data_IF_624814436623
#
_entry.id   IF_624814436623
#
_cell.length_a   1.000
_cell.length_b   1.000
_cell.length_c   1.000
_cell.angle_alpha   90.00
_cell.angle_beta   90.00
_cell.angle_gamma   90.00
#
_symmetry.space_group_name_H-M   'P 1'
#
loop_
_entity.id
_entity.type
_entity.pdbx_description
1 polymer ?
#
# COMPACT_ATOMS: atom_id res chain seq x y z
N UNK A 1 -9.28 -26.46 9.13
CA UNK A 1 -8.82 -26.82 7.51
C UNK A 1 -7.36 -25.48 7.97
N UNK A 2 -6.58 -25.80 6.98
CA UNK A 2 -5.30 -24.88 6.59
C UNK A 2 -5.67 -23.87 6.14
N UNK A 3 -5.47 -22.47 6.30
CA UNK A 3 -5.75 -21.45 5.30
C UNK A 3 -5.12 -21.51 4.21
N UNK A 4 -5.78 -20.20 2.96
CA UNK A 4 -5.59 -19.87 1.80
C UNK A 4 -5.07 -18.76 1.62
N UNK A 5 -4.05 -18.06 0.54
CA UNK A 5 -4.38 -16.81 0.14
C UNK A 5 -4.48 -17.22 -1.49
N UNK A 6 -4.95 -15.89 -1.73
CA UNK A 6 -5.75 -15.30 -2.82
C UNK A 6 -4.90 -13.92 -3.04
N UNK A 7 -4.44 -13.28 -4.27
CA UNK A 7 -4.12 -11.71 -4.62
C UNK A 7 -4.54 -11.14 -5.70
N UNK A 8 -5.67 -10.02 -5.28
CA UNK A 8 -6.64 -9.07 -6.50
C UNK A 8 -5.48 -8.05 -6.79
N UNK A 9 -4.91 -7.74 -7.96
CA UNK A 9 -4.25 -7.09 -8.48
C UNK A 9 -4.90 -5.84 -8.97
N UNK A 10 -5.82 -4.51 -7.97
CA UNK A 10 -6.24 -3.64 -8.75
C UNK A 10 -5.16 -2.66 -9.63
N UNK A 11 -6.29 -2.79 -11.00
CA UNK A 11 -5.37 -2.12 -12.37
C UNK A 11 -4.85 -0.82 -12.25
N UNK A 12 -3.93 0.02 -12.99
CA UNK A 12 -3.54 1.23 -12.98
C UNK A 12 -4.60 2.16 -13.10
N UNK A 13 -4.92 3.40 -12.29
CA UNK A 13 -5.93 3.98 -11.95
C UNK A 13 -5.70 5.67 -13.24
N UNK A 14 -6.25 6.26 -13.70
CA UNK A 14 -5.88 7.51 -14.11
C UNK A 14 -6.20 8.70 -12.93
N UNK A 15 -5.67 9.30 -12.39
CA UNK A 15 -5.63 10.50 -11.81
C UNK A 15 -5.54 11.63 -12.27
N UNK A 16 -6.28 12.74 -11.39
CA UNK A 16 -5.69 14.22 -12.57
C UNK A 16 -4.93 15.07 -11.33
N UNK A 17 -4.53 15.67 -11.79
CA UNK A 17 -3.11 16.90 -11.14
C UNK A 17 -4.10 18.17 -10.42
N UNK A 18 -3.92 17.56 -9.07
CA UNK A 18 -4.76 18.94 -8.06
C UNK A 18 -4.48 20.51 -8.50
N UNK A 19 -5.74 20.96 -8.37
CA UNK A 19 -5.63 22.55 -8.88
C UNK A 19 -5.62 23.00 -10.12
N UNK A 20 -5.82 21.91 -11.14
CA UNK A 20 -5.24 21.96 -12.82
C UNK A 20 -6.43 22.72 -13.50
N UNK A 21 -7.75 21.77 -13.21
CA UNK A 21 -8.94 21.96 -14.11
C UNK A 21 -9.12 20.79 -14.64
N UNK A 22 -8.95 19.66 -14.26
CA UNK A 22 -8.79 18.44 -14.83
C UNK A 22 -7.45 17.62 -16.00
N UNK A 23 -6.61 18.01 -15.94
CA UNK A 23 -5.12 18.00 -15.92
C UNK A 23 -4.83 16.51 -15.94
N UNK A 24 -4.39 15.43 -16.63
CA UNK A 24 -4.00 14.09 -16.41
C UNK A 24 -2.88 14.55 -15.32
N UNK A 25 -2.51 13.79 -14.36
CA UNK A 25 -1.35 13.82 -13.54
C UNK A 25 -0.38 12.07 -13.76
N UNK A 26 -1.25 11.90 -14.41
CA UNK A 26 -0.57 9.78 -15.06
C UNK A 26 -1.77 8.93 -14.50
N UNK A 27 -0.94 7.62 -14.21
CA UNK A 27 -1.55 6.22 -13.68
C UNK A 27 -1.45 6.17 -11.93
N UNK A 28 -2.33 6.09 -11.19
CA UNK A 28 -1.92 4.96 -10.39
C UNK A 28 -1.23 3.89 -10.48
N UNK A 29 -0.46 3.70 -9.08
CA UNK A 29 0.61 2.37 -9.17
C UNK A 29 -0.86 1.13 -8.99
N UNK A 30 -0.87 0.12 -9.42
CA UNK A 30 -1.07 -1.30 -9.36
C UNK A 30 -1.17 -1.37 -7.88
N UNK A 31 -2.65 -1.56 -7.17
CA UNK A 31 -2.29 -2.11 -5.56
C UNK A 31 -2.72 -3.34 -5.29
N UNK A 32 -1.34 -4.37 -4.24
CA UNK A 32 -1.99 -5.46 -4.34
C UNK A 32 -3.08 -5.73 -2.63
N UNK A 33 -4.32 -6.31 -3.66
CA UNK A 33 -4.84 -6.28 -2.05
C UNK A 33 -5.03 -7.98 -1.60
N UNK A 34 -4.52 -8.62 -0.70
CA UNK A 34 -4.43 -9.85 0.01
C UNK A 34 -5.19 -10.59 0.80
N UNK A 35 -5.95 -11.50 -0.03
CA UNK A 35 -7.36 -12.07 0.73
C UNK A 35 -6.51 -13.45 1.43
N UNK A 36 -7.23 -13.60 2.79
CA UNK A 36 -6.81 -14.91 3.26
C UNK A 36 -7.99 -15.51 3.80
N UNK A 37 -8.26 -16.73 3.80
CA UNK A 37 -9.11 -17.60 4.14
C UNK A 37 -9.29 -18.87 4.09
N UNK A 38 -10.09 -19.55 5.36
CA UNK A 38 -10.07 -20.76 5.98
C UNK A 38 -11.49 -21.32 4.92
N UNK A 39 -11.92 -22.14 5.85
CA UNK A 39 -13.49 -22.51 5.37
C UNK A 39 -14.66 -21.98 5.29
N UNK A 40 -14.56 -21.08 5.89
CA UNK A 40 -16.01 -20.20 6.11
C UNK A 40 -15.82 -18.93 6.36
N UNK A 41 -14.78 -18.41 6.02
CA UNK A 41 -14.96 -17.36 6.76
C UNK A 41 -12.95 -16.43 5.75
N UNK A 42 -13.38 -14.95 5.38
CA UNK A 42 -11.84 -14.63 4.80
C UNK A 42 -11.92 -13.33 4.88
N UNK A 43 -10.37 -13.04 5.46
CA UNK A 43 -10.17 -11.37 5.87
C UNK A 43 -9.32 -10.71 4.49
N UNK A 44 -9.56 -10.04 4.66
CA UNK A 44 -8.39 -8.85 3.15
C UNK A 44 -7.71 -7.99 4.00
N UNK A 45 -6.43 -7.75 3.37
CA UNK A 45 -5.27 -6.87 3.41
C UNK A 45 -5.65 -5.84 2.88
N UNK A 46 -5.58 -4.43 2.97
CA UNK A 46 -6.08 -3.35 2.21
C UNK A 46 -7.18 -3.31 1.14
N UNK A 47 -7.10 -2.09 0.79
CA UNK A 47 -8.73 -1.98 -0.19
C UNK A 47 -8.23 -1.27 -1.31
N UNK A 48 -8.98 -0.98 -2.19
CA UNK A 48 -8.97 -0.32 -3.68
C UNK A 48 -9.42 1.47 -3.04
N UNK A 49 -8.87 2.13 -3.71
CA UNK A 49 -9.06 4.03 -3.84
C UNK A 49 -10.84 4.19 -4.25
N UNK A 50 -11.19 3.71 -5.38
CA UNK A 50 -12.25 4.03 -5.52
C UNK A 50 -13.65 3.18 -5.62
N UNK A 51 -14.67 3.83 -6.07
CA UNK A 51 -15.93 2.96 -6.07
C UNK A 51 -16.05 2.31 -6.80
N UNK A 52 -15.76 2.25 -8.10
CA UNK A 52 -15.72 1.58 -9.20
C UNK A 52 -14.51 0.13 -9.12
N UNK A 53 -13.24 0.28 -8.19
CA UNK A 53 -12.65 -0.21 -8.18
C UNK A 53 -13.45 -1.32 -6.72
N UNK A 54 -13.60 -0.56 -6.38
CA UNK A 54 -14.34 -1.49 -5.15
C UNK A 54 -15.07 -2.69 -5.22
N UNK A 55 -16.21 -2.00 -6.01
CA UNK A 55 -17.10 -2.88 -7.01
C UNK A 55 -16.47 -4.08 -7.68
N UNK A 56 -15.79 -3.73 -8.81
CA UNK A 56 -14.83 -4.84 -9.46
C UNK A 56 -14.39 -6.18 -8.20
N UNK A 57 -13.34 -5.26 -7.26
CA UNK A 57 -12.80 -6.33 -6.26
C UNK A 57 -14.14 -7.25 -5.42
N UNK A 58 -15.38 -6.72 -5.15
CA UNK A 58 -16.35 -7.32 -4.86
C UNK A 58 -17.15 -8.23 -5.58
N UNK A 59 -16.67 -8.16 -6.59
CA UNK A 59 -17.20 -9.48 -7.86
C UNK A 59 -16.43 -10.30 -8.32
N UNK A 60 -15.15 -10.09 -8.13
CA UNK A 60 -13.99 -11.20 -7.72
C UNK A 60 -14.26 -12.03 -6.52
N UNK A 61 -14.08 -11.06 -5.59
CA UNK A 61 -14.25 -11.62 -4.15
C UNK A 61 -15.38 -12.72 -4.29
N UNK A 62 -16.44 -12.14 -4.35
CA UNK A 62 -17.37 -13.41 -4.17
C UNK A 62 -17.29 -14.61 -5.58
N UNK A 63 -16.58 -14.50 -6.46
CA UNK A 63 -16.07 -15.26 -7.35
C UNK A 63 -15.42 -16.34 -6.76
N UNK A 64 -14.24 -15.66 -5.92
CA UNK A 64 -12.58 -16.72 -5.46
C UNK A 64 -13.17 -17.04 -4.28
N UNK A 65 -14.19 -16.90 -3.08
CA UNK A 65 -14.39 -17.58 -1.95
C UNK A 65 -15.71 -17.67 -1.67
N UNK A 66 -16.64 -18.23 -2.95
CA UNK A 66 -17.95 -18.32 -2.75
C UNK A 66 -18.67 -19.22 -1.80
N UNK A 67 -19.61 -18.12 -1.22
CA UNK A 67 -20.41 -18.99 0.25
C UNK A 67 -19.29 -18.56 1.74
N UNK A 68 -18.18 -18.10 1.65
CA UNK A 68 -17.44 -17.52 2.90
C UNK A 68 -17.91 -16.11 3.24
N UNK A 69 -17.48 -15.90 4.28
CA UNK A 69 -18.29 -14.88 4.93
C UNK A 69 -16.91 -13.81 4.94
N UNK A 70 -16.70 -12.26 4.15
CA UNK A 70 -15.83 -11.79 4.52
C UNK A 70 -15.58 -10.69 6.36
N UNK A 71 -14.85 -11.00 6.91
CA UNK A 71 -15.39 -11.16 8.44
C UNK A 71 -14.42 -10.01 8.64
N UNK A 72 -13.22 -10.11 7.99
CA UNK A 72 -11.92 -8.78 8.52
C UNK A 72 -11.50 -8.19 7.59
N UNK A 73 -11.08 -6.63 7.70
CA UNK A 73 -10.41 -5.91 7.21
C UNK A 73 -9.52 -5.86 7.93
N UNK A 74 -7.76 -5.72 7.12
CA UNK A 74 -6.91 -5.03 8.16
C UNK A 74 -5.65 -4.03 7.09
N UNK A 75 -5.16 -2.91 8.06
CA UNK A 75 -5.27 -1.79 7.07
C UNK A 75 -3.48 -1.73 7.66
N UNK A 76 -3.02 -2.29 6.85
CA UNK A 76 -1.01 -1.94 6.91
C UNK A 76 -0.79 -0.74 7.16
N UNK A 77 -1.15 0.27 6.79
CA UNK A 77 -0.63 1.42 6.59
C UNK A 77 -1.51 2.81 6.46
N UNK A 78 -1.50 4.04 6.95
CA UNK A 78 -2.28 5.34 6.65
C UNK A 78 -2.71 5.69 5.17
N UNK A 79 -1.96 5.70 4.27
CA UNK A 79 -1.76 6.01 3.06
C UNK A 79 -3.67 5.91 2.66
N UNK A 80 -4.05 6.85 1.81
CA UNK A 80 -5.37 6.67 1.66
C UNK A 80 -5.50 5.41 0.21
N UNK A 81 -4.79 5.13 -0.55
CA UNK A 81 -4.90 4.26 -1.38
C UNK A 81 -5.15 3.00 -1.52
N UNK A 82 -4.53 2.24 0.23
CA UNK A 82 -5.23 1.51 1.07
C UNK A 82 -6.26 1.24 1.70
N UNK A 83 -7.54 2.11 2.06
CA UNK A 83 -8.18 2.07 2.75
C UNK A 83 -9.58 3.31 2.32
N UNK A 84 -9.47 3.66 1.37
CA UNK A 84 -10.30 4.43 0.78
C UNK A 84 -11.78 3.57 0.25
N UNK A 85 -11.56 1.92 -0.05
CA UNK A 85 -12.72 1.75 -0.43
C UNK A 85 -13.51 0.99 0.93
N UNK A 86 -12.94 1.64 2.07
CA UNK A 86 -13.57 0.46 3.15
C UNK A 86 -14.95 1.05 3.68
N UNK A 87 -15.72 2.17 2.90
CA UNK A 87 -17.04 2.62 2.67
C UNK A 87 -17.31 2.31 2.33
N UNK A 88 -17.67 1.73 1.01
CA UNK A 88 -18.02 1.01 -0.12
C UNK A 88 -18.18 -0.97 0.54
N UNK A 89 -17.09 -1.41 0.83
CA UNK A 89 -16.95 -2.26 1.66
C UNK A 89 -17.84 -2.79 3.15
N UNK A 90 -18.16 -1.42 3.63
CA UNK A 90 -19.21 -1.84 4.55
C UNK A 90 -19.99 -2.13 4.33
N UNK A 91 -20.55 -1.04 3.78
CA UNK A 91 -22.17 -0.90 2.58
C UNK A 91 -22.87 -2.09 1.96
N UNK A 92 -21.57 -3.09 1.47
CA UNK A 92 -21.92 -4.35 1.22
C UNK A 92 -21.49 -5.50 2.42
N UNK A 93 -20.90 -5.20 3.34
CA UNK A 93 -20.59 -6.09 4.44
C UNK A 93 -21.04 -5.70 5.81
N UNK A 94 -21.98 -5.04 6.25
CA UNK A 94 -22.04 -4.14 7.47
C UNK A 94 -21.36 -4.79 8.65
N UNK A 95 -21.58 -5.73 8.84
CA UNK A 95 -20.48 -6.99 10.40
C UNK A 95 -19.50 -6.70 10.27
N UNK A 96 -18.71 -6.41 8.98
CA UNK A 96 -16.96 -6.04 9.03
C UNK A 96 -16.44 -5.71 10.00
N UNK A 97 -15.42 -6.69 10.71
CA UNK A 97 -14.65 -5.79 11.11
C UNK A 97 -13.69 -5.26 10.77
N UNK A 98 -13.13 -4.06 10.89
CA UNK A 98 -11.62 -3.24 10.38
C UNK A 98 -11.21 -3.09 11.48
N UNK A 99 -9.67 -3.64 11.00
CA UNK A 99 -8.96 -3.51 12.22
C UNK A 99 -7.50 -2.83 11.26
N UNK A 100 -6.64 -2.18 12.46
CA UNK A 100 -5.41 -1.55 12.12
C UNK A 100 -4.72 -1.44 13.55
N UNK A 101 -3.30 -0.67 13.30
CA UNK A 101 -2.69 -0.29 14.75
C UNK A 101 -3.27 0.92 15.07
N UNK A 102 -3.16 1.66 16.75
CA UNK A 102 -3.69 2.87 16.98
C UNK A 102 -2.84 3.86 16.16
N UNK A 103 -1.62 3.60 15.78
CA UNK A 103 -0.66 4.86 15.27
C UNK A 103 -1.49 4.87 13.63
N UNK A 104 -1.70 3.89 12.83
CA UNK A 104 -2.23 3.49 11.54
C UNK A 104 -3.73 4.10 11.49
N UNK A 105 -4.49 3.67 12.59
CA UNK A 105 -5.34 4.92 12.60
C UNK A 105 -5.73 6.26 12.96
N UNK A 106 -4.92 6.32 13.49
CA UNK A 106 -4.33 8.10 13.58
C UNK A 106 -4.16 8.53 12.28
N UNK A 107 -3.14 7.89 12.23
CA UNK A 107 -2.28 8.27 10.26
C UNK A 107 -4.01 8.04 9.41
N UNK A 108 -4.83 7.76 8.82
CA UNK A 108 -5.82 7.06 8.29
C UNK A 108 -6.53 9.13 8.50
N UNK A 109 -7.04 9.18 10.02
CA UNK A 109 -7.69 10.39 10.26
C UNK A 109 -7.03 11.78 9.67
N UNK A 110 -5.59 11.44 9.67
CA UNK A 110 -4.70 13.09 9.53
C UNK A 110 -4.90 13.17 8.03
N UNK A 111 -4.90 12.33 7.36
CA UNK A 111 -5.12 12.21 5.52
C UNK A 111 -6.37 13.01 5.30
N UNK A 112 -6.79 12.22 5.69
CA UNK A 112 -8.84 13.20 5.54
C UNK A 112 -9.24 14.14 6.21
N UNK A 113 -7.97 14.61 6.99
CA UNK A 113 -9.06 15.95 8.18
C UNK A 113 -9.06 16.97 7.05
N UNK A 114 -10.10 17.96 7.14
CA UNK A 114 -10.54 18.97 6.53
C UNK A 114 -9.06 19.95 5.90
N UNK A 115 -9.72 20.31 4.25
CA UNK A 115 -8.46 21.07 3.73
C UNK A 115 -7.40 19.88 3.13
N UNK A 116 -7.25 18.40 3.84
CA UNK A 116 -6.14 18.19 3.29
C UNK A 116 -6.65 17.31 2.19
N UNK A 117 -7.57 16.02 2.25
CA UNK A 117 -8.40 15.07 1.40
C UNK A 117 -9.04 16.00 0.48
N UNK A 118 -9.84 17.18 0.68
CA UNK A 118 -10.21 17.98 -0.81
C UNK A 118 -8.98 18.45 -1.77
N UNK A 119 -7.30 19.20 -1.01
CA UNK A 119 -6.17 19.31 -2.02
C UNK A 119 -5.32 18.37 -2.75
N UNK A 120 -5.45 16.68 -2.05
CA UNK A 120 -4.97 16.05 -2.68
C UNK A 120 -5.83 14.83 -3.06
N UNK A 121 -6.32 13.43 -2.21
CA UNK A 121 -7.04 12.51 -3.25
C UNK A 121 -8.27 12.41 -3.79
N UNK A 122 -9.21 13.80 -2.83
CA UNK A 122 -10.58 14.25 -3.54
C UNK A 122 -9.80 14.88 -5.34
N UNK A 123 -8.67 16.07 -4.98
CA UNK A 123 -8.55 16.40 -5.88
C UNK A 123 -8.33 15.59 -7.37
N UNK A 124 -7.28 14.88 -7.14
CA UNK A 124 -6.40 13.33 -7.68
C UNK A 124 -7.57 12.56 -8.62
N UNK A 125 -8.94 12.41 -7.57
CA UNK A 125 -10.02 11.79 -8.28
C UNK A 125 -11.26 12.02 -8.08
N UNK A 126 -11.84 13.17 -8.94
CA UNK A 126 -12.85 14.24 -8.55
C UNK A 126 -13.87 12.84 -9.01
N UNK A 127 -15.30 13.92 -8.62
CA UNK A 127 -16.46 13.11 -9.28
C UNK A 127 -17.14 12.19 -8.93
N UNK A 128 -16.91 12.11 -7.31
CA UNK A 128 -17.12 11.30 -6.78
C UNK A 128 -16.93 9.80 -6.98
N UNK A 129 -15.42 9.87 -7.45
CA UNK A 129 -15.16 8.35 -7.39
C UNK A 129 -14.79 7.79 -5.82
N UNK A 130 -14.49 8.66 -5.30
CA UNK A 130 -13.96 8.28 -3.81
C UNK A 130 -15.32 8.26 -2.84
N UNK A 131 -15.72 7.81 -1.89
CA UNK A 131 -16.82 7.43 -1.12
C UNK A 131 -16.28 8.54 0.17
N UNK A 132 -16.81 9.85 0.32
CA UNK A 132 -16.65 10.67 1.56
C UNK A 132 -17.63 9.80 3.26
N UNK A 133 -18.08 9.53 2.99
CA UNK A 133 -18.15 8.74 4.36
C UNK A 133 -17.36 7.74 4.91
N UNK A 134 -16.05 8.73 5.09
CA UNK A 134 -15.29 7.74 5.71
C UNK A 134 -15.37 7.08 6.89
N UNK A 135 -15.02 5.56 6.66
CA UNK A 135 -14.75 4.26 7.63
C UNK A 135 -13.67 4.34 8.01
N UNK A 136 -13.25 4.21 9.21
CA UNK A 136 -11.98 4.01 9.75
C UNK A 136 -11.64 2.29 10.51
N UNK A 137 -10.55 2.15 10.66
CA UNK A 137 -10.77 0.96 11.59
C UNK A 137 -11.14 0.84 12.82
N UNK A 138 -11.17 -0.26 14.11
CA UNK A 138 -10.45 -0.44 15.66
C UNK A 138 -9.21 -0.08 15.39
N UNK A 139 -8.59 0.22 16.74
CA UNK A 139 -7.67 -0.25 16.77
C UNK A 139 -7.03 -1.45 17.79
N UNK A 140 -6.31 -1.94 17.37
CA UNK A 140 -6.28 -3.63 18.04
C UNK A 140 -5.12 -3.40 19.35
N UNK A 141 -5.90 -4.09 20.03
CA UNK A 141 -5.16 -4.58 21.37
C UNK A 141 -4.04 -4.22 21.46
N UNK A 142 -3.07 -4.16 23.11
CA UNK A 142 -2.03 -3.79 22.57
C UNK A 142 -1.00 -5.28 22.52
N UNK A 143 -1.56 -6.34 22.17
CA UNK A 143 -1.15 -7.47 21.36
C UNK A 143 -1.07 -7.62 19.84
N UNK A 144 -1.35 -6.66 19.66
CA UNK A 144 -1.56 -6.70 18.10
C UNK A 144 -1.74 -8.34 17.36
N UNK A 145 -2.04 -8.70 18.05
CA UNK A 145 -3.19 -10.41 17.12
C UNK A 145 -4.46 -10.36 17.52
N UNK A 146 -4.87 -10.90 16.09
CA UNK A 146 -6.43 -11.46 16.11
C UNK A 146 -6.07 -12.82 15.18
N UNK A 147 -7.56 -13.17 14.80
CA UNK A 147 -7.12 -14.79 14.15
C UNK A 147 -8.55 -14.31 13.17
N UNK A 148 -8.07 -15.40 12.57
CA UNK A 148 -9.15 -16.01 11.33
C UNK A 148 -9.38 -17.73 11.61
N UNK A 149 -10.56 -18.26 12.07
CA UNK A 149 -10.74 -19.36 11.77
C UNK A 149 -9.91 -20.32 13.13
N UNK A 150 -9.09 -19.71 14.12
CA UNK A 150 -8.41 -20.05 15.38
C UNK A 150 -6.77 -19.95 14.63
N UNK A 151 -6.71 -19.43 13.48
CA UNK A 151 -5.35 -19.32 13.11
C UNK A 151 -4.35 -17.35 13.32
N UNK A 152 -3.71 -17.57 14.10
CA UNK A 152 -2.94 -16.37 14.90
C UNK A 152 -2.71 -15.13 13.29
N UNK A 153 -3.22 -13.94 13.30
CA UNK A 153 -2.53 -13.05 12.64
C UNK A 153 -1.67 -11.92 13.20
N UNK A 154 -0.83 -11.52 12.76
CA UNK A 154 0.01 -10.52 13.79
C UNK A 154 0.06 -9.38 13.32
N UNK A 155 -0.62 -7.81 13.74
CA UNK A 155 0.14 -7.30 13.18
C UNK A 155 1.20 -6.33 13.91
N UNK A 156 2.51 -6.59 12.68
CA UNK A 156 4.01 -6.30 13.05
C UNK A 156 4.19 -4.67 12.82
N UNK A 157 4.70 -3.93 13.53
CA UNK A 157 5.02 -2.25 13.75
C UNK A 157 6.53 -2.80 13.10
N UNK A 158 6.52 -2.05 11.80
CA UNK A 158 8.17 -2.11 11.13
C UNK A 158 8.53 -0.38 11.38
N UNK A 159 7.87 0.80 11.52
CA UNK A 159 8.48 1.79 11.17
C UNK A 159 8.19 2.51 10.68
N UNK A 160 9.07 3.54 10.18
CA UNK A 160 8.39 4.27 8.57
C UNK A 160 9.15 3.11 7.47
N UNK A 161 8.07 3.16 6.30
CA UNK A 161 8.75 2.53 5.08
C UNK A 161 8.70 4.10 4.00
N UNK A 162 7.86 3.55 3.39
CA UNK A 162 7.12 4.76 2.56
C UNK A 162 6.76 5.98 3.46
N UNK A 163 5.56 5.21 3.81
CA UNK A 163 5.09 6.47 4.98
C UNK A 163 5.96 5.88 6.82
N UNK A 164 5.26 6.78 7.40
CA UNK A 164 5.34 6.71 9.21
C UNK A 164 4.41 5.82 9.02
N UNK A 165 4.22 4.92 10.25
CA UNK A 165 3.45 4.07 10.71
C UNK A 165 3.33 3.14 10.59
N UNK A 166 3.51 2.29 9.54
CA UNK A 166 4.03 1.18 8.69
C UNK A 166 3.41 0.11 9.51
N UNK A 167 2.97 -0.93 9.29
CA UNK A 167 3.34 -2.17 9.63
C UNK A 167 2.74 -3.11 8.51
N UNK A 168 3.06 -4.51 8.60
CA UNK A 168 2.71 -5.63 7.88
C UNK A 168 1.52 -6.34 9.15
N UNK A 169 0.87 -7.69 7.54
CA UNK A 169 0.37 -8.56 8.19
C UNK A 169 1.28 -10.16 8.10
N UNK A 170 1.67 -10.31 9.61
CA UNK A 170 2.33 -11.38 9.18
C UNK A 170 1.61 -12.87 9.61
N UNK A 171 1.38 -14.06 9.13
CA UNK A 171 0.42 -14.94 8.97
C UNK A 171 1.71 -16.50 9.45
N UNK A 172 1.60 -16.86 10.78
CA UNK A 172 2.75 -18.08 11.24
C UNK A 172 2.24 -19.48 10.39
N UNK A 173 0.94 -19.70 10.52
CA UNK A 173 0.45 -20.78 9.76
C UNK A 173 0.69 -20.98 7.94
N UNK A 174 0.65 -19.71 7.29
CA UNK A 174 1.16 -19.47 5.88
C UNK A 174 2.72 -19.57 6.15
N UNK A 175 2.98 -18.93 7.17
CA UNK A 175 4.45 -18.07 6.70
C UNK A 175 4.30 -17.08 5.71
N UNK A 176 3.11 -16.15 5.76
CA UNK A 176 2.92 -15.03 4.70
C UNK A 176 2.79 -13.84 5.63
N UNK A 177 3.31 -13.14 4.72
CA UNK A 177 3.92 -11.48 5.10
C UNK A 177 3.02 -10.66 4.09
N UNK A 178 2.05 -10.10 4.23
CA UNK A 178 1.33 -9.38 3.35
C UNK A 178 1.88 -8.11 4.05
N UNK A 179 2.81 -7.49 3.54
CA UNK A 179 3.67 -5.91 3.78
C UNK A 179 3.22 -4.62 3.00
N UNK A 180 2.02 -4.65 2.90
CA UNK A 180 1.51 -2.75 2.03
C UNK A 180 3.06 -2.72 1.67
N UNK A 181 2.92 -1.31 1.44
CA UNK A 181 4.42 -0.39 1.33
C UNK A 181 5.68 -0.50 1.70
N UNK A 182 6.19 -1.44 2.92
CA UNK A 182 6.90 -1.74 3.00
C UNK A 182 8.05 -2.88 2.09
N UNK A 183 7.06 -3.42 1.22
CA UNK A 183 7.52 -4.00 0.09
C UNK A 183 6.90 -4.29 -1.58
N UNK A 184 7.97 -3.60 -2.42
CA UNK A 184 7.20 -3.86 -4.20
C UNK A 184 7.75 -4.17 -4.80
N UNK A 185 6.44 -4.81 -5.68
CA UNK A 185 7.30 -5.53 -6.85
C UNK A 185 7.76 -4.87 -7.90
N UNK A 186 7.93 -4.83 -9.49
CA UNK A 186 8.19 -4.13 -10.60
C UNK A 186 7.51 -2.77 -10.62
N UNK A 187 7.21 -2.22 -10.04
CA UNK A 187 7.07 -1.16 -9.90
C UNK A 187 7.75 0.37 -8.85
N UNK A 188 8.23 1.44 -9.76
CA UNK A 188 8.78 2.27 -8.91
C UNK A 188 8.25 2.90 -7.28
N UNK A 189 8.92 2.68 -6.22
CA UNK A 189 9.00 2.73 -5.06
C UNK A 189 8.23 4.12 -4.80
N UNK A 190 7.45 4.06 -3.55
CA UNK A 190 7.46 6.22 -3.63
C UNK A 190 7.79 6.74 -2.43
N UNK A 191 9.08 7.26 -2.65
CA UNK A 191 10.31 7.63 -1.93
C UNK A 191 9.47 9.37 -1.20
N UNK A 192 8.63 9.66 -1.44
CA UNK A 192 8.02 10.88 -1.08
C UNK A 192 8.28 11.22 0.06
N UNK A 193 8.11 10.36 0.73
CA UNK A 193 7.72 10.69 2.62
C UNK A 193 9.31 9.95 3.03
N UNK A 194 9.51 8.85 1.92
CA UNK A 194 11.17 8.72 2.62
C UNK A 194 12.39 9.40 2.39
N UNK A 195 12.13 10.94 2.15
CA UNK A 195 13.16 12.15 1.81
C UNK A 195 14.32 12.57 2.24
N UNK A 196 14.59 11.75 3.17
CA UNK A 196 15.95 12.15 4.10
C UNK A 196 16.83 10.37 3.79
N UNK A 197 18.17 10.53 3.60
CA UNK A 197 18.72 9.06 4.61
C UNK A 197 18.50 8.42 5.61
N UNK A 198 18.10 9.17 6.45
CA UNK A 198 17.63 8.54 7.55
C UNK A 198 16.33 7.68 7.64
N UNK A 199 15.64 8.30 6.89
CA UNK A 199 14.02 7.76 6.85
C UNK A 199 13.89 6.69 5.80
N UNK A 200 14.39 6.62 4.73
CA UNK A 200 15.58 5.71 4.08
C UNK A 200 16.01 4.52 4.86
N UNK A 201 16.91 4.60 5.57
CA UNK A 201 17.98 3.57 6.30
C UNK A 201 16.52 2.80 6.99
N UNK A 202 15.39 4.05 8.05
CA UNK A 202 14.31 3.50 8.28
C UNK A 202 13.52 2.33 7.95
N UNK A 203 13.13 2.82 6.62
CA UNK A 203 12.83 1.65 5.47
C UNK A 203 13.69 0.48 5.15
N UNK A 204 14.82 0.37 5.19
CA UNK A 204 15.39 -0.89 4.70
C UNK A 204 15.71 -1.53 6.12
N UNK A 205 15.17 -0.76 7.67
CA UNK A 205 15.12 -1.74 8.85
C UNK A 205 14.11 -2.58 9.05
N UNK A 206 13.02 -1.77 8.67
CA UNK A 206 11.28 -2.22 8.40
C UNK A 206 11.31 -3.26 7.24
N UNK A 207 12.30 -3.89 6.13
CA UNK A 207 12.23 -4.67 5.37
C UNK A 207 13.21 -5.89 6.29
N UNK A 208 14.17 -5.81 7.08
CA UNK A 208 15.25 -6.95 7.66
C UNK A 208 14.26 -6.91 8.81
N UNK A 209 13.08 -6.51 9.34
CA UNK A 209 12.31 -6.98 10.45
C UNK A 209 11.52 -7.76 9.50
N UNK A 210 11.08 -7.81 8.47
CA UNK A 210 9.92 -8.76 7.65
C UNK A 210 10.87 -10.05 7.54
N UNK A 211 12.13 -9.59 6.90
CA UNK A 211 13.24 -10.69 6.94
C UNK A 211 13.65 -11.53 7.90
N UNK A 212 13.81 -11.26 9.06
CA UNK A 212 13.49 -11.87 10.28
C UNK A 212 12.73 -12.63 10.97
N UNK A 213 11.74 -12.42 10.15
CA UNK A 213 10.15 -13.20 10.26
C UNK A 213 10.40 -14.66 9.75
N UNK A 214 11.16 -15.27 8.36
CA UNK A 214 11.32 -16.13 7.66
C UNK A 214 10.24 -16.56 6.99
N UNK A 215 9.77 -15.57 6.40
CA UNK A 215 8.14 -15.88 5.19
C UNK A 215 8.94 -16.66 4.22
N UNK A 216 8.15 -17.00 3.85
CA UNK A 216 8.09 -18.50 2.88
C UNK A 216 7.23 -17.41 1.59
N UNK A 217 6.14 -16.74 1.71
CA UNK A 217 5.67 -15.95 1.16
C UNK A 217 5.70 -14.40 1.34
N UNK A 218 5.79 -13.93 0.42
CA UNK A 218 5.79 -12.42 0.63
C UNK A 218 5.19 -11.44 -0.55
N UNK A 219 4.12 -11.09 -0.18
CA UNK A 219 3.07 -9.96 -1.12
C UNK A 219 3.19 -8.57 -0.81
N UNK A 220 3.80 -7.87 -1.75
CA UNK A 220 3.82 -6.03 -1.42
C UNK A 220 2.80 -5.63 -1.86
N UNK A 221 3.15 -4.35 -1.23
CA UNK A 221 1.41 -3.23 -1.48
C UNK A 221 1.39 -3.02 -2.96
N UNK A 222 2.38 -3.01 -3.40
CA UNK A 222 2.02 -2.16 -5.60
C UNK A 222 2.99 -3.38 -6.25
N UNK A 223 3.01 -3.71 -6.84
CA UNK A 223 3.29 -5.04 -8.09
C UNK A 223 2.63 -4.62 -9.52
N UNK A 224 2.86 -5.27 -10.64
CA UNK A 224 2.46 -5.21 -11.41
C UNK A 224 1.51 -6.69 -11.49
N UNK A 225 0.25 -6.54 -12.52
CA UNK A 225 0.01 -7.77 -12.91
C UNK A 225 0.33 -8.91 -13.33
N UNK A 226 0.56 -10.50 -12.58
CA UNK A 226 1.30 -11.40 -13.25
C UNK A 226 2.63 -11.66 -12.67
N UNK A 227 3.16 -10.70 -11.98
CA UNK A 227 4.47 -10.95 -11.38
C UNK A 227 3.82 -12.12 -9.84
N UNK A 228 4.72 -12.47 -9.68
CA UNK A 228 4.82 -13.61 -8.81
C UNK A 228 5.31 -13.14 -7.25
N UNK A 229 4.69 -13.76 -6.24
CA UNK A 229 4.87 -13.30 -5.14
C UNK A 229 5.82 -13.67 -4.14
N UNK A 230 6.56 -13.06 -3.57
CA UNK A 230 8.03 -14.27 -3.02
C UNK A 230 9.13 -13.34 -2.18
N UNK A 231 9.76 -13.69 -1.35
CA UNK A 231 10.81 -13.85 -0.71
C UNK A 231 11.70 -12.55 -1.44
N UNK A 232 12.08 -12.75 -2.35
CA UNK A 232 13.40 -12.11 -3.47
C UNK A 232 12.58 -10.63 -3.50
N UNK A 233 11.43 -10.23 -3.24
CA UNK A 233 11.13 -8.75 -3.23
C UNK A 233 11.66 -7.87 -1.90
N UNK A 234 11.72 -8.63 -1.28
CA UNK A 234 12.29 -8.13 -0.06
C UNK A 234 13.84 -7.56 -0.06
N UNK A 235 14.79 -8.59 -0.84
CA UNK A 235 16.04 -8.24 -1.54
C UNK A 235 15.91 -6.94 -2.61
N UNK A 236 14.83 -7.14 -3.54
CA UNK A 236 14.94 -6.30 -4.54
C UNK A 236 14.20 -4.74 -4.24
N UNK A 237 13.33 -4.56 -3.20
CA UNK A 237 13.13 -3.02 -2.40
C UNK A 237 13.92 -2.94 -1.80
N UNK A 238 15.16 -3.22 -1.11
CA UNK A 238 16.23 -3.09 -0.59
C UNK A 238 17.14 -2.22 -1.63
N UNK A 239 17.52 -3.10 -2.47
CA UNK A 239 18.60 -2.37 -3.63
C UNK A 239 18.02 -1.73 -4.26
N UNK A 240 16.94 -1.64 -4.46
CA UNK A 240 16.38 -0.25 -4.74
C UNK A 240 16.23 1.05 -4.19
N UNK A 241 15.95 1.20 -2.69
CA UNK A 241 16.03 1.91 -2.07
C UNK A 241 18.00 2.67 -1.99
N UNK A 242 18.70 1.53 -2.14
CA UNK A 242 20.55 1.43 -1.64
C UNK A 242 20.50 1.99 -3.20
N UNK A 243 20.15 1.64 -3.95
CA UNK A 243 20.79 2.42 -5.81
C UNK A 243 20.55 3.83 -5.65
N UNK A 244 19.19 4.00 -4.99
CA UNK A 244 18.59 5.69 -5.24
C UNK A 244 19.58 6.34 -4.68
N UNK A 245 20.10 5.80 -3.08
CA UNK A 245 21.07 6.72 -2.41
C UNK A 245 22.39 6.34 -2.73
N UNK A 246 22.68 5.58 -3.15
CA UNK A 246 24.28 5.88 -3.90
C UNK A 246 24.21 6.67 -5.25
N UNK A 247 22.97 7.43 -5.70
CA UNK A 247 22.67 8.04 -7.04
C UNK A 247 22.75 9.17 -6.78
N UNK A 248 22.10 9.42 -5.77
CA UNK A 248 21.59 11.17 -5.04
C UNK A 248 22.67 12.14 -5.04
N UNK A 249 23.87 11.79 -4.06
CA UNK A 249 24.73 12.52 -4.45
C UNK A 249 25.87 13.00 -5.43
N UNK A 250 25.19 11.94 -6.75
CA UNK A 250 26.32 12.17 -7.77
C UNK A 250 25.33 13.09 -8.85
N UNK A 251 23.95 13.66 -8.24
CA UNK A 251 22.83 14.45 -9.13
C UNK A 251 22.60 15.47 -8.64
N UNK A 252 23.03 16.36 -9.74
CA UNK A 252 22.78 18.38 -9.51
C UNK A 252 21.46 18.79 -9.04
N UNK A 253 20.54 17.77 -10.12
CA UNK A 253 18.33 17.79 -9.83
C UNK A 253 18.10 16.38 -9.95
N UNK A 254 16.78 16.71 -9.56
CA UNK A 254 15.79 15.40 -9.65
C UNK A 254 15.48 15.54 -10.41
N UNK A 255 15.84 16.01 -12.36
CA UNK A 255 15.49 15.31 -13.31
C UNK A 255 16.65 14.51 -13.59
N UNK A 256 18.13 14.87 -12.83
CA UNK A 256 19.30 13.97 -12.96
C UNK A 256 18.89 13.08 -12.49
N UNK A 257 18.33 12.39 -11.19
CA UNK A 257 18.53 11.52 -10.53
C UNK A 257 17.05 10.49 -10.97
N UNK A 258 16.18 11.51 -11.59
CA UNK A 258 15.39 10.89 -11.96
C UNK A 258 15.77 9.72 -13.33
N UNK A 259 16.09 10.66 -14.04
CA UNK A 259 16.95 9.86 -15.43
C UNK A 259 17.63 8.66 -14.76
N UNK A 260 18.80 8.93 -13.90
CA UNK A 260 19.44 7.79 -13.85
C UNK A 260 18.63 6.44 -13.22
N UNK A 261 18.13 6.74 -12.77
CA UNK A 261 17.05 5.57 -11.74
C UNK A 261 16.07 5.05 -13.03
N UNK A 262 15.54 5.57 -14.20
CA UNK A 262 14.72 5.02 -15.20
C UNK A 262 15.87 4.10 -16.34
N UNK A 263 17.30 4.51 -16.12
CA UNK A 263 18.11 3.93 -16.98
C UNK A 263 18.34 2.59 -16.44
N UNK A 264 18.38 2.55 -14.77
CA UNK A 264 18.79 1.44 -13.80
C UNK A 264 17.73 0.47 -13.59
N UNK A 265 16.18 1.43 -14.20
CA UNK A 265 15.38 0.38 -13.71
C UNK A 265 14.02 0.67 -15.19
N UNK A 266 14.89 0.51 -16.20
CA UNK A 266 13.86 0.90 -17.35
C UNK A 266 11.95 0.13 -17.34
N UNK A 267 11.71 -1.03 -16.54
CA UNK A 267 11.05 -1.77 -16.94
C UNK A 267 10.10 -1.77 -15.77
N UNK A 268 10.39 -1.14 -14.85
CA UNK A 268 9.55 -0.32 -13.29
C UNK A 268 8.50 0.37 -13.85
N UNK A 269 7.35 -0.03 -13.61
CA UNK A 269 5.81 0.91 -13.75
C UNK A 269 6.00 1.91 -13.23
N UNK A 270 5.28 3.30 -13.91
CA UNK A 270 5.29 4.57 -13.13
C UNK A 270 6.30 5.34 -12.69
N UNK A 271 6.83 5.96 -13.37
CA UNK A 271 7.76 6.50 -13.65
C UNK A 271 7.50 7.92 -12.72
N UNK A 272 6.28 8.28 -12.94
CA UNK A 272 5.68 9.15 -12.00
C UNK A 272 5.49 9.82 -10.70
N UNK A 273 6.00 8.42 -10.06
CA UNK A 273 6.09 7.85 -8.28
C UNK A 273 7.51 8.03 -8.54
N UNK A 274 8.51 7.78 -9.15
CA UNK A 274 9.82 7.82 -8.70
C UNK A 274 10.17 9.41 -9.14
N UNK A 275 9.41 9.96 -9.63
CA UNK A 275 9.60 11.72 -10.07
C UNK A 275 9.23 12.38 -8.99
N UNK A 276 8.11 11.63 -7.76
CA UNK A 276 8.18 12.45 -7.04
C UNK A 276 9.24 11.78 -5.73
N UNK A 277 9.62 11.24 -5.29
CA UNK A 277 10.43 10.45 -4.73
C UNK A 277 12.01 11.58 -4.84
N UNK A 278 12.39 11.93 -6.08
CA UNK A 278 13.35 12.53 -6.71
C UNK A 278 13.24 13.83 -6.50
N UNK A 279 11.99 14.46 -6.65
CA UNK A 279 11.43 15.76 -6.14
C UNK A 279 11.50 16.04 -4.29
N UNK A 280 11.35 15.16 -3.99
CA UNK A 280 11.38 15.38 -2.17
C UNK A 280 12.68 15.25 -2.11
N UNK A 281 12.80 14.57 -2.35
CA UNK A 281 14.86 14.06 -1.91
C UNK A 281 15.58 15.70 -2.17
N UNK A 282 15.04 16.40 -3.11
CA UNK A 282 15.81 17.94 -3.26
C UNK A 282 15.21 18.98 -3.10
N UNK A 283 14.26 18.28 -1.83
CA UNK A 283 13.47 19.74 -1.22
C UNK A 283 12.42 20.01 -2.30
N UNK A 284 11.87 19.62 -3.08
CA UNK A 284 10.90 20.65 -4.24
C UNK A 284 8.95 19.97 -4.04
N UNK A 285 8.25 20.36 -4.47
CA UNK A 285 6.99 20.02 -4.05
C UNK A 285 7.08 18.81 -5.09
N UNK A 286 6.31 18.13 -4.58
CA UNK A 286 6.38 16.43 -4.98
C UNK A 286 5.93 16.75 -6.40
N UNK A 287 4.87 17.44 -6.78
CA UNK A 287 4.14 17.49 -8.29
C UNK A 287 4.93 18.78 -9.44
N UNK A 288 6.34 18.93 -8.88
CA UNK A 288 6.91 19.78 -9.53
C UNK A 288 7.23 19.11 -10.94
N UNK A 289 7.01 19.70 -11.69
CA UNK A 289 7.69 19.36 -13.52
C UNK A 289 6.68 18.43 -13.95
N UNK A 290 5.19 17.86 -13.52
CA UNK A 290 4.86 17.18 -13.86
C UNK A 290 3.42 18.16 -15.06
#
# INVERSE_FOLDING_TARGET
MPLRANVYIVPPTPWELPNTGGRQGGVWSPTSLTLIHGEKEALLVDTPITIPQTEKFIEWLEETVPGKRLTTIYITHGHPDHWLGLSTLKKRYPDIRILSTAATLEHMKYDVRPGSFENSWGAMFPNGQIDTDFVFSEALPASRRFDIEGHECHAIEVGHSDTRDSTILWVPSLKLAACGDVVYGNVHQMLGEANTTELRNEWISAIEKVEALGPEIVIGGHRMSGEVDGVFHLAATKLYIQQFEKLLPTCKSSDELLAKMEELYPNRFNPTILKWGCNAAFGLPMFAGL
#
